data_IF_131458445252
#
_entry.id   IF_131458445252
#
_cell.length_a   1.000
_cell.length_b   1.000
_cell.length_c   1.000
_cell.angle_alpha   90.00
_cell.angle_beta   90.00
_cell.angle_gamma   90.00
#
_symmetry.space_group_name_H-M   'P 1'
#
loop_
_entity.id
_entity.type
_entity.pdbx_description
1 polymer ?
#
# COMPACT_ATOMS: atom_id res chain seq x y z
N UNK A 1 -8.04 17.24 21.64
CA UNK A 1 -7.91 18.82 22.50
C UNK A 1 -7.76 18.22 23.80
N UNK A 2 -8.54 17.99 24.89
CA UNK A 2 -8.93 17.32 25.95
C UNK A 2 -7.72 16.20 26.25
N UNK A 3 -7.27 15.38 25.39
CA UNK A 3 -6.46 14.38 25.36
C UNK A 3 -4.75 15.04 25.92
N UNK A 4 -4.09 15.74 25.08
CA UNK A 4 -3.25 16.62 25.47
C UNK A 4 -3.08 17.31 26.44
N UNK A 5 -4.23 18.53 26.45
CA UNK A 5 -4.11 19.79 27.75
C UNK A 5 -4.21 18.54 28.86
N UNK A 6 -4.82 17.58 29.32
CA UNK A 6 -5.30 16.72 30.47
C UNK A 6 -3.53 16.06 30.59
N UNK A 7 -2.90 15.69 29.72
CA UNK A 7 -1.32 14.83 29.78
C UNK A 7 -0.84 15.53 30.18
N UNK A 8 -1.05 17.41 29.51
CA UNK A 8 0.31 18.01 30.36
C UNK A 8 0.25 18.70 31.53
N UNK A 9 -1.36 18.78 31.83
CA UNK A 9 -1.92 19.05 33.59
C UNK A 9 -1.33 18.06 34.24
N UNK A 10 -0.94 17.04 33.65
CA UNK A 10 -0.47 15.71 34.85
C UNK A 10 1.37 15.50 35.09
N UNK A 11 1.75 16.97 34.07
CA UNK A 11 3.42 16.85 34.10
C UNK A 11 4.45 16.24 33.03
N UNK A 12 3.01 15.49 32.18
CA UNK A 12 3.98 14.94 31.06
C UNK A 12 4.49 15.83 30.07
N UNK A 13 6.05 15.65 29.61
CA UNK A 13 6.91 16.24 28.91
C UNK A 13 5.97 15.48 27.41
N UNK A 14 6.65 16.52 26.26
CA UNK A 14 5.96 16.39 25.20
C UNK A 14 6.15 15.28 24.39
N UNK A 15 7.54 14.95 24.72
CA UNK A 15 7.90 13.43 23.83
C UNK A 15 7.26 12.05 24.42
N UNK A 16 6.90 12.20 26.01
CA UNK A 16 6.24 10.86 26.74
C UNK A 16 4.87 11.49 26.52
N UNK A 17 3.92 12.46 25.66
CA UNK A 17 2.64 13.12 25.22
C UNK A 17 2.75 11.85 24.09
N UNK A 18 3.74 12.57 23.10
CA UNK A 18 3.47 11.63 21.63
C UNK A 18 3.57 10.38 21.68
N UNK A 19 4.65 9.38 21.95
CA UNK A 19 5.18 8.70 21.80
C UNK A 19 4.24 7.20 22.77
N UNK A 20 3.84 8.03 24.09
CA UNK A 20 2.76 6.92 25.27
C UNK A 20 1.34 7.25 24.78
N UNK A 21 1.08 8.33 24.26
CA UNK A 21 -0.26 8.50 24.33
C UNK A 21 -0.78 9.00 22.82
N UNK A 22 -0.22 9.65 22.05
CA UNK A 22 -0.76 9.66 20.22
C UNK A 22 -0.23 9.10 19.72
N UNK A 23 0.51 8.09 19.36
CA UNK A 23 1.40 7.49 18.70
C UNK A 23 0.96 5.92 18.88
N UNK A 24 0.52 5.28 19.92
CA UNK A 24 0.09 4.11 19.96
C UNK A 24 -1.87 3.78 19.54
N UNK A 25 -2.18 5.07 19.46
CA UNK A 25 -3.49 5.47 19.46
C UNK A 25 -3.72 5.76 18.00
N UNK A 26 -2.88 6.14 17.24
CA UNK A 26 -2.73 6.14 16.17
C UNK A 26 -2.07 4.88 14.69
N UNK A 27 -1.17 4.28 15.68
CA UNK A 27 -0.30 3.19 14.97
C UNK A 27 -1.98 2.39 14.21
N UNK A 28 -2.86 1.83 14.60
CA UNK A 28 -4.21 1.38 13.62
C UNK A 28 -4.26 1.79 12.42
N UNK A 29 -4.81 3.42 12.65
CA UNK A 29 -5.55 4.23 11.65
C UNK A 29 -4.07 4.23 10.26
N UNK A 30 -2.62 4.75 11.20
CA UNK A 30 -1.41 4.76 9.91
C UNK A 30 -1.30 3.37 9.46
N UNK A 31 -1.09 2.45 9.87
CA UNK A 31 -1.66 0.75 9.24
C UNK A 31 -2.31 0.21 8.27
N UNK A 32 -3.36 1.16 8.61
CA UNK A 32 -4.51 0.96 7.17
C UNK A 32 -4.06 1.64 5.86
N UNK A 33 -4.00 3.29 6.45
CA UNK A 33 -3.88 3.99 5.70
C UNK A 33 -2.40 3.83 5.03
N UNK A 34 -1.67 3.00 5.21
CA UNK A 34 -0.14 2.30 4.95
C UNK A 34 -0.70 1.49 3.83
N UNK A 35 -1.52 0.04 4.08
CA UNK A 35 -1.84 -1.35 2.74
C UNK A 35 -2.59 -0.19 2.37
N UNK A 36 -3.49 0.56 1.97
CA UNK A 36 -4.20 1.23 0.91
C UNK A 36 -3.21 2.04 0.11
N UNK A 37 -2.64 2.55 0.62
CA UNK A 37 -1.18 3.69 -0.29
C UNK A 37 -0.35 2.57 -0.95
N UNK A 38 0.07 1.57 -0.07
CA UNK A 38 0.75 0.34 -0.91
C UNK A 38 0.18 -0.15 -2.51
N UNK A 39 -1.26 -0.77 -2.21
CA UNK A 39 -2.14 -0.90 -3.27
C UNK A 39 -2.05 0.11 -3.95
N UNK A 40 -2.22 1.34 -3.85
CA UNK A 40 -2.61 2.24 -5.26
C UNK A 40 -0.69 2.16 -5.80
N UNK A 41 0.29 2.45 -4.54
CA UNK A 41 1.24 2.36 -5.34
C UNK A 41 1.82 1.61 -6.25
N UNK A 42 1.53 0.05 -6.17
CA UNK A 42 1.60 -0.86 -7.20
C UNK A 42 1.07 -0.54 -8.35
N UNK A 43 -0.22 0.03 -8.48
CA UNK A 43 -0.73 0.01 -9.35
C UNK A 43 -0.26 0.92 -10.01
N UNK A 44 0.30 2.29 -10.07
CA UNK A 44 0.87 3.54 -10.18
C UNK A 44 2.04 3.66 -10.95
N UNK A 45 3.46 2.64 -10.08
CA UNK A 45 4.35 1.70 -10.71
C UNK A 45 4.19 1.25 -11.49
N UNK A 46 3.42 0.04 -11.48
CA UNK A 46 3.18 -0.82 -12.73
C UNK A 46 2.73 0.09 -14.25
N UNK A 47 1.99 0.64 -14.02
CA UNK A 47 1.25 2.06 -14.78
C UNK A 47 2.20 2.80 -15.68
N UNK A 48 3.26 3.44 -15.26
CA UNK A 48 4.49 3.73 -15.31
C UNK A 48 5.31 3.00 -15.63
N UNK A 49 5.85 1.83 -15.46
CA UNK A 49 6.66 0.75 -16.32
C UNK A 49 6.13 0.39 -17.22
N UNK A 50 4.87 0.43 -17.49
CA UNK A 50 4.57 -0.25 -18.52
C UNK A 50 4.28 1.23 -19.99
N UNK A 51 4.12 2.62 -19.46
CA UNK A 51 4.87 3.37 -20.63
C UNK A 51 6.16 3.63 -20.58
N UNK A 52 6.79 2.69 -20.05
CA UNK A 52 8.64 2.71 -20.10
C UNK A 52 9.52 3.89 -19.39
N UNK A 53 8.57 4.45 -18.32
CA UNK A 53 8.86 5.32 -17.22
C UNK A 53 9.61 4.47 -16.21
N UNK A 54 9.86 3.31 -15.63
CA UNK A 54 10.15 2.58 -14.67
C UNK A 54 11.53 2.38 -15.06
N UNK A 55 11.91 1.30 -14.49
CA UNK A 55 13.31 0.96 -14.55
C UNK A 55 14.14 0.23 -15.61
N UNK A 56 15.14 -0.24 -15.67
CA UNK A 56 15.67 -0.68 -17.48
C UNK A 56 16.17 -2.33 -16.84
N UNK A 57 15.86 -3.13 -17.89
CA UNK A 57 16.68 -3.89 -17.95
C UNK A 57 17.68 -4.17 -17.53
N UNK A 58 18.23 -5.04 -16.54
CA UNK A 58 18.08 -5.98 -16.56
C UNK A 58 17.17 -6.46 -14.97
N UNK A 59 16.71 -5.97 -14.55
CA UNK A 59 15.76 -5.67 -13.34
C UNK A 59 14.41 -5.84 -13.84
N UNK A 60 14.27 -6.77 -12.74
CA UNK A 60 12.97 -7.66 -13.36
C UNK A 60 11.81 -6.71 -12.95
N UNK A 61 10.45 -6.68 -14.14
CA UNK A 61 9.85 -5.66 -13.43
C UNK A 61 8.30 -6.29 -14.31
N UNK A 62 7.32 -6.62 -13.50
CA UNK A 62 6.02 -7.06 -14.09
C UNK A 62 5.47 -5.64 -14.72
N UNK A 63 5.68 -4.67 -14.91
CA UNK A 63 4.81 -3.77 -16.03
C UNK A 63 5.48 -3.32 -17.19
N UNK A 64 6.83 -3.78 -17.03
CA UNK A 64 7.67 -3.70 -18.34
C UNK A 64 7.38 -4.98 -19.20
N UNK A 65 7.19 -5.97 -18.41
CA UNK A 65 6.63 -7.76 -19.32
C UNK A 65 5.40 -7.29 -19.93
N UNK A 66 4.65 -6.41 -19.10
CA UNK A 66 3.56 -6.09 -19.33
C UNK A 66 3.65 -5.24 -21.14
N UNK A 67 3.98 -4.45 -21.03
CA UNK A 67 4.46 -3.82 -21.96
C UNK A 67 5.17 -4.25 -23.70
N UNK A 68 6.26 -5.32 -22.91
CA UNK A 68 7.48 -6.48 -23.86
C UNK A 68 6.25 -7.18 -24.32
N UNK A 69 5.59 -7.86 -23.45
CA UNK A 69 4.48 -8.70 -23.96
C UNK A 69 3.45 -8.44 -24.97
N UNK A 70 3.08 -7.40 -25.29
CA UNK A 70 1.63 -6.44 -25.72
C UNK A 70 1.65 -7.40 -26.91
N UNK A 71 2.68 -6.82 -28.27
CA UNK A 71 3.22 -7.23 -29.07
C UNK A 71 2.29 -8.31 -30.30
N UNK A 72 3.01 -9.46 -28.51
CA UNK A 72 3.06 -11.00 -28.96
C UNK A 72 1.18 -11.63 -28.73
N UNK A 73 0.71 -10.57 -28.31
CA UNK A 73 -0.88 -11.06 -28.12
C UNK A 73 -1.45 -11.90 -28.85
N UNK A 74 -1.45 -11.26 -30.61
CA UNK A 74 -1.67 -11.58 -31.44
C UNK A 74 -1.38 -12.52 -32.64
N UNK A 75 0.08 -13.03 -31.96
CA UNK A 75 0.67 -13.99 -32.35
C UNK A 75 0.29 -15.19 -31.40
N UNK A 76 -0.49 -15.20 -30.45
CA UNK A 76 -0.57 -16.80 -29.71
C UNK A 76 -0.04 -16.69 -28.19
N UNK A 77 0.83 -15.41 -28.26
CA UNK A 77 2.18 -15.78 -26.89
C UNK A 77 1.40 -14.90 -25.89
N UNK A 78 -0.14 -15.13 -25.23
CA UNK A 78 -0.76 -13.91 -24.59
C UNK A 78 -0.38 -14.32 -22.93
N UNK A 79 0.29 -15.46 -22.48
CA UNK A 79 0.57 -15.57 -21.16
C UNK A 79 1.86 -14.72 -21.14
N UNK A 80 2.53 -13.98 -22.02
CA UNK A 80 3.49 -12.95 -21.71
C UNK A 80 3.16 -12.08 -21.13
N UNK A 81 1.60 -11.24 -21.16
CA UNK A 81 0.90 -10.86 -20.51
C UNK A 81 0.00 -10.86 -19.28
N UNK A 82 -0.57 -12.13 -19.33
CA UNK A 82 -1.49 -12.98 -18.28
C UNK A 82 -0.75 -13.03 -17.14
N UNK A 83 0.25 -13.68 -17.06
CA UNK A 83 1.11 -13.72 -15.97
C UNK A 83 1.37 -12.63 -14.72
N UNK A 84 2.33 -11.81 -15.56
CA UNK A 84 2.62 -10.01 -15.19
C UNK A 84 1.57 -9.58 -14.43
N UNK A 85 0.41 -9.80 -15.36
CA UNK A 85 -1.11 -8.89 -15.41
C UNK A 85 -1.58 -9.30 -13.90
N UNK A 86 -1.67 -10.88 -13.70
CA UNK A 86 -1.97 -11.46 -12.42
C UNK A 86 -1.57 -11.16 -11.24
N UNK A 87 -0.49 -11.42 -11.38
CA UNK A 87 0.70 -11.11 -10.56
C UNK A 87 0.87 -9.66 -10.14
N UNK A 88 0.59 -8.40 -10.28
CA UNK A 88 0.32 -7.15 -10.18
C UNK A 88 -1.05 -6.94 -9.77
N UNK A 89 -2.45 -8.00 -9.97
CA UNK A 89 -3.61 -7.56 -9.14
C UNK A 89 -3.59 -8.44 -7.97
N UNK A 90 -2.97 -9.28 -7.91
CA UNK A 90 -2.92 -10.29 -6.46
C UNK A 90 -2.55 -9.75 -5.88
N UNK A 91 -1.34 -9.14 -5.82
CA UNK A 91 -0.49 -8.10 -4.88
C UNK A 91 -1.10 -6.76 -4.28
N UNK A 92 -1.77 -6.14 -5.14
CA UNK A 92 -2.67 -5.09 -5.24
C UNK A 92 -3.86 -5.32 -4.64
N UNK A 93 -4.64 -5.97 -4.77
CA UNK A 93 -5.96 -6.85 -3.75
C UNK A 93 -5.34 -7.43 -2.57
N UNK A 94 -4.13 -7.78 -2.67
CA UNK A 94 -3.47 -8.86 -1.45
C UNK A 94 -3.70 -7.15 -0.15
N UNK A 95 -2.55 -6.45 -0.72
CA UNK A 95 -2.64 -5.52 0.35
C UNK A 95 -3.99 -4.15 0.57
N UNK A 96 -4.72 -4.18 -0.38
CA UNK A 96 -5.94 -3.48 -0.29
C UNK A 96 -7.06 -4.32 0.61
N UNK A 97 -6.97 -5.65 0.66
CA UNK A 97 -7.87 -6.76 1.54
C UNK A 97 -7.03 -6.48 3.18
N UNK A 98 -5.97 -6.81 3.15
CA UNK A 98 -5.19 -6.08 4.43
C UNK A 98 -5.98 -4.86 4.93
N UNK A 99 -5.72 -3.94 4.33
CA UNK A 99 -6.03 -2.53 4.94
C UNK A 99 -7.29 -2.33 4.91
N UNK A 100 -7.66 -3.33 4.53
CA UNK A 100 -10.03 -3.60 4.60
C UNK A 100 -9.71 -4.09 6.15
N UNK A 101 -9.16 -5.24 6.16
CA UNK A 101 -8.95 -6.20 7.02
C UNK A 101 -8.98 -5.26 8.74
N UNK A 102 -7.83 -4.61 8.09
CA UNK A 102 -7.51 -3.59 9.56
C UNK A 102 -8.33 -2.55 9.83
N UNK A 103 -8.74 -2.32 8.78
CA UNK A 103 -9.81 -0.76 9.17
C UNK A 103 -10.86 -1.13 9.86
N UNK A 104 -11.34 -2.45 9.24
CA UNK A 104 -13.13 -3.13 10.28
C UNK A 104 -12.06 -3.60 11.72
N UNK A 105 -11.37 -4.78 12.00
CA UNK A 105 -10.84 -4.96 13.22
C UNK A 105 -10.60 -3.38 13.80
N UNK A 106 -9.87 -2.15 13.36
CA UNK A 106 -10.04 -0.71 14.45
C UNK A 106 -10.96 -0.48 14.65
N UNK A 107 -12.22 -0.52 13.87
CA UNK A 107 -13.82 0.37 13.73
C UNK A 107 -14.47 -0.68 14.82
N UNK A 108 -14.11 -1.89 15.13
CA UNK A 108 -15.31 -2.73 16.03
C UNK A 108 -14.21 -2.39 17.38
N UNK A 109 -13.21 -2.20 17.46
CA UNK A 109 -12.68 -1.55 19.14
C UNK A 109 -12.90 -0.17 19.40
N UNK A 110 -13.43 0.16 18.43
CA UNK A 110 -14.21 1.99 19.06
C UNK A 110 -15.58 2.19 19.33
N UNK A 111 -16.87 1.02 19.36
CA UNK A 111 -17.85 1.06 19.40
C UNK A 111 -18.23 0.39 20.56
#
# INVERSE_FOLDING_TARGET
QLFVEGARAVGARNKEIMFKYILPNLVPTILVVFSLSVADAILTEAGLSFLGLSVTPPTPDWGYDLKVGQPFLLNGYWWLVFFPGMMIMLFAMAFALIGEALSERTSLGTR
#
